data_IF_472811716654
#
_entry.id   IF_472811716654
#
_cell.length_a   1.000
_cell.length_b   1.000
_cell.length_c   1.000
_cell.angle_alpha   90.00
_cell.angle_beta   90.00
_cell.angle_gamma   90.00
#
_symmetry.space_group_name_H-M   'P 1'
#
loop_
_entity.id
_entity.type
_entity.pdbx_description
1 polymer ?
#
# COMPACT_ATOMS: atom_id res chain seq x y z
N UNK A 1 -34.58 -25.19 9.35
CA UNK A 1 -33.09 -24.50 8.97
C UNK A 1 -33.46 -22.79 8.19
N UNK A 2 -33.15 -21.98 8.82
CA UNK A 2 -32.85 -21.15 8.36
C UNK A 2 -31.79 -20.85 7.41
N UNK A 3 -32.90 -19.64 6.05
CA UNK A 3 -31.74 -19.76 5.10
C UNK A 3 -31.03 -18.61 5.43
N UNK A 4 -29.62 -18.85 5.78
CA UNK A 4 -28.65 -17.98 6.08
C UNK A 4 -28.67 -16.52 5.47
N UNK A 5 -28.79 -15.83 5.96
CA UNK A 5 -29.07 -14.05 5.53
C UNK A 5 -27.54 -14.08 4.74
N UNK A 6 -27.47 -13.80 3.56
CA UNK A 6 -26.04 -13.51 2.92
C UNK A 6 -26.08 -12.19 3.62
N UNK A 7 -24.83 -12.10 3.57
CA UNK A 7 -24.58 -10.34 4.05
C UNK A 7 -23.69 -9.60 3.12
N UNK A 8 -24.16 -8.66 3.14
CA UNK A 8 -23.97 -7.55 1.38
C UNK A 8 -22.84 -6.69 2.11
N UNK A 9 -21.79 -6.22 1.49
CA UNK A 9 -20.98 -4.96 1.24
C UNK A 9 -20.58 -4.52 -0.11
N UNK A 10 -19.62 -3.41 0.18
CA UNK A 10 -19.10 -3.00 -1.47
C UNK A 10 -18.06 -3.57 -1.59
N UNK A 11 -18.33 -3.26 -2.94
CA UNK A 11 -16.70 -3.72 -4.08
C UNK A 11 -15.30 -2.87 -3.55
N UNK A 12 -14.49 -3.40 -3.25
CA UNK A 12 -13.21 -2.51 -2.82
C UNK A 12 -12.94 -1.94 -3.82
N UNK A 13 -13.01 -2.82 -5.44
CA UNK A 13 -12.47 -1.69 -6.14
C UNK A 13 -13.18 -0.65 -6.83
N UNK A 14 -15.12 -1.05 -6.81
CA UNK A 14 -15.58 0.20 -7.54
C UNK A 14 -16.87 0.40 -6.59
N UNK A 15 -16.89 0.05 -5.35
CA UNK A 15 -17.97 0.70 -4.10
C UNK A 15 -19.30 0.27 -4.55
N UNK A 16 -19.59 -0.50 -5.58
CA UNK A 16 -20.86 -1.16 -5.78
C UNK A 16 -21.21 -2.25 -5.03
N UNK A 17 -22.48 -2.63 -4.50
CA UNK A 17 -22.91 -3.56 -3.66
C UNK A 17 -22.55 -4.99 -3.73
N UNK A 18 -22.39 -5.75 -3.28
CA UNK A 18 -21.76 -7.18 -3.17
C UNK A 18 -22.26 -8.10 -2.09
N UNK A 19 -21.92 -8.92 -2.43
CA UNK A 19 -22.12 -10.67 -1.58
C UNK A 19 -21.30 -11.28 -1.89
N UNK A 20 -20.10 -10.98 -3.17
CA UNK A 20 -19.62 -11.99 -3.53
C UNK A 20 -17.88 -11.61 -1.99
N UNK A 21 -17.23 -12.39 -1.52
CA UNK A 21 -16.19 -12.00 -0.50
C UNK A 21 -14.88 -12.91 -0.86
N UNK A 22 -14.27 -12.43 -0.28
CA UNK A 22 -12.58 -13.31 -0.67
C UNK A 22 -12.67 -14.36 0.41
N UNK A 23 -12.71 -15.52 0.02
CA UNK A 23 -13.30 -16.98 0.79
C UNK A 23 -12.08 -17.06 1.84
N UNK A 24 -10.74 -17.04 1.62
CA UNK A 24 -9.66 -17.31 1.94
C UNK A 24 -9.41 -15.99 3.46
N UNK A 25 -9.83 -14.53 3.06
CA UNK A 25 -9.49 -13.38 4.26
C UNK A 25 -11.21 -13.68 5.32
N UNK A 26 -12.28 -14.48 4.41
CA UNK A 26 -13.30 -14.92 5.72
C UNK A 26 -13.05 -15.93 6.07
N UNK A 27 -12.42 -16.46 6.13
CA UNK A 27 -12.30 -18.08 7.20
C UNK A 27 -11.30 -17.71 7.32
N UNK A 28 -10.31 -17.23 7.09
CA UNK A 28 -8.70 -17.47 7.69
C UNK A 28 -8.67 -16.05 8.81
N UNK A 29 -9.13 -15.16 8.66
CA UNK A 29 -8.83 -13.97 9.03
C UNK A 29 -10.41 -13.00 9.39
N UNK A 30 -11.20 -13.96 9.44
CA UNK A 30 -12.68 -13.32 9.32
C UNK A 30 -12.78 -12.50 9.55
N UNK A 31 -12.79 -11.65 7.96
CA UNK A 31 -12.98 -10.04 7.47
C UNK A 31 -13.89 -10.41 6.43
N UNK A 32 -14.82 -9.78 6.22
CA UNK A 32 -15.05 -10.16 4.91
C UNK A 32 -14.71 -8.63 3.87
N UNK A 33 -14.05 -9.43 2.69
CA UNK A 33 -13.15 -8.20 2.00
C UNK A 33 -14.04 -8.56 0.55
N UNK A 34 -14.98 -7.82 -0.13
CA UNK A 34 -15.86 -8.01 -1.12
C UNK A 34 -15.67 -7.61 -2.25
N UNK A 35 -15.84 -7.93 -3.19
CA UNK A 35 -15.78 -7.47 -4.96
C UNK A 35 -16.87 -8.38 -5.65
N UNK A 36 -17.45 -6.89 -6.26
CA UNK A 36 -18.27 -7.33 -7.26
C UNK A 36 -18.60 -8.23 -8.59
N UNK A 37 -17.25 -8.64 -8.88
CA UNK A 37 -17.12 -10.09 -9.80
C UNK A 37 -15.88 -10.63 -9.34
N UNK A 38 -15.40 -11.77 -10.46
CA UNK A 38 -14.22 -12.46 -9.91
C UNK A 38 -13.46 -11.42 -11.19
N UNK A 39 -13.72 -10.61 -11.92
CA UNK A 39 -12.82 -9.70 -13.36
C UNK A 39 -12.24 -8.54 -11.98
N UNK A 40 -12.91 -7.79 -11.17
CA UNK A 40 -12.63 -6.99 -9.98
C UNK A 40 -11.33 -7.79 -8.75
N UNK A 41 -11.28 -8.86 -8.63
CA UNK A 41 -10.79 -9.81 -7.81
C UNK A 41 -9.49 -10.06 -8.35
N UNK A 42 -9.59 -10.65 -9.69
CA UNK A 42 -8.57 -10.70 -10.75
C UNK A 42 -7.22 -9.98 -10.58
N UNK A 43 -8.19 -8.23 -10.85
CA UNK A 43 -7.51 -7.18 -11.64
C UNK A 43 -6.35 -6.96 -9.98
N UNK A 44 -7.12 -6.58 -9.16
CA UNK A 44 -5.96 -6.75 -7.86
C UNK A 44 -5.08 -7.89 -7.32
N UNK A 45 -5.00 -8.48 -7.73
CA UNK A 45 -5.00 -10.14 -7.13
C UNK A 45 -3.61 -9.97 -6.83
N UNK A 46 -2.87 -9.67 -7.95
CA UNK A 46 -1.38 -9.48 -7.80
C UNK A 46 -0.83 -8.73 -6.59
N UNK A 47 -1.45 -7.89 -5.99
CA UNK A 47 -1.46 -7.40 -4.82
C UNK A 47 -2.21 -7.95 -3.01
N UNK A 48 -3.78 -8.13 -3.78
CA UNK A 48 -4.30 -8.52 -2.46
C UNK A 48 -3.38 -9.88 -2.19
N UNK A 49 -3.34 -10.59 -2.99
CA UNK A 49 -2.28 -11.90 -2.63
C UNK A 49 -1.20 -12.00 -1.22
N UNK A 50 -0.55 -10.50 -1.34
CA UNK A 50 0.53 -10.24 0.07
C UNK A 50 -0.28 -9.73 0.72
N UNK A 51 -1.98 -9.96 1.17
CA UNK A 51 -2.23 -9.39 2.14
C UNK A 51 -3.21 -10.42 2.48
N UNK A 52 -3.82 -11.21 1.36
CA UNK A 52 -4.92 -12.40 1.74
C UNK A 52 -4.49 -13.65 2.94
N UNK A 53 -5.70 -13.75 3.29
CA UNK A 53 -5.93 -14.86 4.12
C UNK A 53 -5.29 -14.45 5.55
N UNK A 54 -4.53 -14.66 6.31
CA UNK A 54 -4.32 -14.96 7.43
C UNK A 54 -3.33 -13.57 7.91
N UNK A 55 -2.82 -12.86 6.72
CA UNK A 55 -2.62 -11.57 6.51
C UNK A 55 -3.58 -10.23 6.43
N UNK A 56 -4.53 -10.77 6.38
CA UNK A 56 -5.80 -9.84 6.04
C UNK A 56 -6.51 -9.39 7.45
N UNK A 57 -6.55 -9.89 8.47
CA UNK A 57 -6.38 -9.20 9.67
C UNK A 57 -6.06 -9.87 11.02
N UNK A 58 -4.80 -8.95 11.65
CA UNK A 58 -4.64 -7.99 11.25
C UNK A 58 -4.10 -7.48 10.11
N UNK A 59 -4.36 -6.27 9.51
CA UNK A 59 -3.44 -6.36 8.38
C UNK A 59 -1.67 -6.36 8.45
N UNK A 60 -1.50 -7.39 7.61
CA UNK A 60 -0.10 -7.45 8.01
C UNK A 60 0.78 -7.70 6.29
N UNK A 61 1.68 -6.78 6.05
CA UNK A 61 2.55 -7.08 5.00
C UNK A 61 3.42 -8.17 4.62
N UNK A 62 3.66 -8.91 3.53
CA UNK A 62 4.84 -10.21 3.73
C UNK A 62 5.76 -9.50 4.97
N UNK A 63 6.25 -10.99 5.10
CA UNK A 63 8.11 -10.90 5.89
C UNK A 63 8.56 -10.22 5.22
N UNK A 64 9.71 -9.63 5.20
CA UNK A 64 11.04 -9.58 4.80
C UNK A 64 11.57 -10.18 3.96
N UNK A 65 11.45 -10.52 2.50
CA UNK A 65 12.01 -11.46 1.48
C UNK A 65 13.93 -10.86 1.62
N UNK A 66 14.28 -12.71 0.19
CA UNK A 66 15.59 -12.50 0.14
C UNK A 66 15.65 -11.49 -0.57
N UNK A 67 14.72 -11.17 -1.75
CA UNK A 67 14.80 -10.26 -2.74
C UNK A 67 14.68 -8.91 -2.58
N UNK A 68 13.91 -8.52 -1.60
CA UNK A 68 13.99 -7.20 -0.87
C UNK A 68 15.40 -7.20 -0.35
N UNK A 69 15.88 -7.36 0.24
CA UNK A 69 17.54 -8.07 1.17
C UNK A 69 18.43 -7.62 -0.14
N UNK A 70 18.48 -8.29 -1.12
CA UNK A 70 19.54 -8.04 -2.41
C UNK A 70 19.24 -6.84 -2.53
N UNK A 71 18.19 -6.25 -2.44
CA UNK A 71 17.90 -4.91 -3.74
C UNK A 71 18.09 -3.78 -2.65
N UNK A 72 18.02 -3.96 -1.17
CA UNK A 72 18.11 -3.39 -0.03
C UNK A 72 19.63 -3.10 0.03
N UNK A 73 20.64 -4.04 -0.16
CA UNK A 73 21.64 -4.45 -0.13
C UNK A 73 22.50 -3.39 -1.51
N UNK A 74 22.02 -3.71 -2.87
CA UNK A 74 22.65 -3.02 -3.95
C UNK A 74 22.08 -1.41 -3.63
N UNK A 75 21.41 -1.30 -3.33
CA UNK A 75 20.65 0.19 -2.86
C UNK A 75 22.00 1.00 -1.96
N UNK A 76 22.27 -0.02 -1.19
CA UNK A 76 23.31 1.07 0.30
C UNK A 76 24.89 0.93 -0.71
N UNK A 77 25.46 0.07 -1.32
CA UNK A 77 26.79 -0.15 -1.77
C UNK A 77 26.93 0.11 -2.76
N UNK A 78 26.14 0.10 -4.08
CA UNK A 78 26.69 0.42 -5.20
C UNK A 78 26.56 1.86 -5.23
N UNK A 79 26.94 2.47 -6.21
CA UNK A 79 27.48 3.65 -6.98
C UNK A 79 25.80 4.33 -7.31
N UNK A 80 24.81 5.32 -7.11
CA UNK A 80 23.91 5.91 -7.57
C UNK A 80 24.00 6.27 -8.84
N UNK A 81 23.01 6.24 -9.45
CA UNK A 81 22.23 5.94 -11.11
C UNK A 81 21.97 7.92 -10.89
N UNK A 82 21.75 8.74 -9.99
CA UNK A 82 21.57 9.98 -10.14
C UNK A 82 21.48 10.59 -8.72
N UNK A 83 21.63 11.51 -8.83
CA UNK A 83 21.77 12.42 -7.68
C UNK A 83 20.25 12.69 -6.76
N UNK A 84 19.31 12.09 -7.02
CA UNK A 84 18.27 11.97 -6.37
C UNK A 84 18.19 10.50 -5.83
N UNK A 85 19.09 9.12 -6.22
CA UNK A 85 19.57 7.97 -6.15
C UNK A 85 20.56 8.12 -4.70
N UNK A 86 21.05 9.13 -4.56
CA UNK A 86 22.15 9.52 -3.99
C UNK A 86 21.79 10.00 -2.73
N UNK A 87 20.73 10.87 -2.84
CA UNK A 87 20.46 11.31 -2.18
C UNK A 87 19.83 10.32 -0.96
N UNK A 88 18.46 9.83 -1.42
CA UNK A 88 18.06 8.27 -1.32
C UNK A 88 18.89 7.34 -0.29
N UNK A 89 20.29 7.00 -0.67
CA UNK A 89 21.36 6.57 -0.80
C UNK A 89 21.62 6.56 0.88
N UNK A 90 22.03 7.79 1.07
CA UNK A 90 22.55 8.58 2.49
C UNK A 90 21.74 7.87 3.53
N UNK A 91 20.51 8.67 3.10
CA UNK A 91 19.73 7.82 4.57
C UNK A 91 19.44 6.43 4.34
N UNK A 92 19.45 5.86 3.42
CA UNK A 92 19.83 4.38 3.99
C UNK A 92 20.75 3.89 4.62
N UNK A 93 21.74 4.43 4.70
CA UNK A 93 23.23 3.87 4.94
C UNK A 93 22.95 4.49 6.17
N UNK A 94 22.60 5.89 6.62
CA UNK A 94 22.48 6.33 7.71
C UNK A 94 21.71 5.64 8.60
N UNK A 95 20.47 4.98 8.26
CA UNK A 95 19.45 3.95 9.14
C UNK A 95 20.44 2.95 9.19
N UNK A 96 20.92 2.40 8.56
CA UNK A 96 21.48 0.96 8.75
C UNK A 96 23.06 1.15 9.35
N UNK A 97 23.02 2.49 9.70
CA UNK A 97 24.77 2.51 10.25
C UNK A 97 25.97 2.30 9.27
N UNK A 98 26.38 2.73 8.02
CA UNK A 98 27.28 1.76 7.11
C UNK A 98 28.75 1.77 7.77
N UNK A 99 28.76 3.05 8.25
CA UNK A 99 29.61 3.88 9.04
C UNK A 99 30.43 2.64 10.42
N UNK A 100 30.07 2.03 10.77
CA UNK A 100 29.92 0.86 11.72
C UNK A 100 30.26 -0.42 11.27
N UNK A 101 30.05 -0.58 9.63
CA UNK A 101 30.06 -2.41 9.25
C UNK A 101 30.89 -2.07 8.12
N UNK A 102 31.55 -2.89 7.62
CA UNK A 102 31.86 -3.89 6.61
C UNK A 102 31.19 -3.77 5.85
N UNK A 103 31.77 -4.18 4.50
CA UNK A 103 30.16 -5.19 3.38
C UNK A 103 29.95 -5.95 3.54
N UNK A 104 30.75 -6.86 4.51
CA UNK A 104 30.13 -8.25 4.94
C UNK A 104 29.23 -8.34 5.82
N UNK A 105 30.01 -7.41 6.94
CA UNK A 105 28.72 -6.99 8.66
C UNK A 105 27.76 -6.52 7.88
N UNK A 106 27.45 -5.86 7.00
CA UNK A 106 26.39 -4.83 6.78
C UNK A 106 25.35 -5.98 5.51
N UNK A 107 26.06 -6.72 5.00
CA UNK A 107 25.25 -7.68 4.11
C UNK A 107 24.46 -8.80 5.32
N UNK A 108 25.21 -9.10 5.93
CA UNK A 108 24.48 -10.18 7.47
C UNK A 108 23.76 -9.46 8.11
N UNK A 109 24.02 -8.33 8.27
CA UNK A 109 22.33 -7.62 9.22
C UNK A 109 21.65 -7.50 8.31
N UNK A 110 21.69 -6.83 7.04
CA UNK A 110 20.56 -7.04 6.02
C UNK A 110 19.63 -8.50 6.23
N UNK A 111 20.89 -9.67 5.86
CA UNK A 111 19.75 -10.87 5.73
C UNK A 111 19.41 -11.29 6.82
N UNK A 112 19.79 -10.62 8.14
CA UNK A 112 19.52 -11.16 9.54
C UNK A 112 18.01 -10.64 9.67
N UNK A 113 17.54 -9.86 8.77
CA UNK A 113 15.77 -9.08 8.56
C UNK A 113 15.02 -10.02 7.79
N UNK A 114 15.44 -11.03 7.20
CA UNK A 114 14.73 -11.69 6.22
C UNK A 114 14.12 -13.00 7.37
N UNK A 115 12.70 -12.90 6.95
CA UNK A 115 11.26 -13.37 7.70
C UNK A 115 10.84 -12.67 8.59
N UNK A 116 11.61 -11.55 9.18
CA UNK A 116 10.81 -10.54 10.05
C UNK A 116 9.79 -9.94 9.51
N UNK A 117 8.98 -10.04 10.51
CA UNK A 117 6.99 -9.36 10.20
C UNK A 117 7.43 -7.72 10.42
N UNK A 118 6.34 -6.95 9.96
CA UNK A 118 6.35 -5.54 9.69
C UNK A 118 4.86 -5.19 9.97
N UNK A 119 4.65 -5.17 10.95
CA UNK A 119 3.34 -4.38 11.46
C UNK A 119 3.13 -2.87 10.22
N UNK A 120 2.06 -2.65 10.49
CA UNK A 120 2.01 -1.54 9.47
C UNK A 120 2.03 0.16 10.64
N UNK A 121 1.08 -0.28 11.51
CA UNK A 121 1.58 0.52 12.93
C UNK A 121 2.57 0.72 14.38
N UNK A 122 3.00 1.58 14.61
CA UNK A 122 3.79 1.52 15.63
C UNK A 122 3.28 1.75 17.30
N UNK A 123 1.71 1.25 17.32
CA UNK A 123 1.23 2.26 18.71
C UNK A 123 1.31 1.42 19.53
N UNK A 124 1.70 0.07 19.38
CA UNK A 124 1.32 -1.28 20.62
C UNK A 124 2.75 -2.28 21.05
N UNK A 125 3.92 -1.43 20.87
CA UNK A 125 4.84 -1.81 21.75
C UNK A 125 5.64 -0.72 22.58
N UNK A 126 5.20 -0.21 23.76
CA UNK A 126 5.99 -0.17 25.01
C UNK A 126 6.96 -1.33 25.74
N UNK A 127 7.86 -1.49 24.75
CA UNK A 127 9.42 -2.17 25.13
C UNK A 127 10.27 -1.84 24.09
N UNK A 128 11.80 -1.86 24.79
CA UNK A 128 12.97 -1.35 24.35
C UNK A 128 13.43 -2.11 23.31
N UNK A 129 13.02 -3.84 23.16
CA UNK A 129 13.35 -4.80 22.66
C UNK A 129 13.32 -5.43 21.68
N UNK A 130 12.14 -4.69 20.49
CA UNK A 130 11.99 -5.33 19.45
C UNK A 130 12.15 -3.79 18.47
N UNK A 131 13.04 -2.59 18.64
CA UNK A 131 13.11 -1.39 18.01
C UNK A 131 13.86 -1.38 17.01
N UNK A 132 15.00 -1.78 17.11
CA UNK A 132 15.69 -2.10 16.10
C UNK A 132 15.53 -2.88 14.68
N UNK A 133 15.04 -3.90 13.85
CA UNK A 133 14.75 -4.27 12.93
C UNK A 133 13.16 -4.01 12.67
N UNK A 134 12.68 -3.76 13.01
CA UNK A 134 11.23 -3.30 12.37
C UNK A 134 11.14 -1.95 11.94
N UNK A 135 12.13 -1.00 12.88
CA UNK A 135 12.05 0.20 12.60
C UNK A 135 12.72 0.24 11.28
N UNK A 136 13.83 -0.33 11.31
CA UNK A 136 15.21 -0.49 9.68
C UNK A 136 14.57 -0.98 8.93
N UNK A 137 13.25 -1.94 9.00
CA UNK A 137 12.51 -2.24 7.91
C UNK A 137 11.74 -1.48 7.11
N UNK A 138 10.91 -0.62 8.09
CA UNK A 138 9.86 0.34 7.49
C UNK A 138 10.51 1.06 6.89
N UNK A 139 11.83 1.86 7.73
CA UNK A 139 12.81 3.15 6.75
C UNK A 139 13.48 2.45 5.21
N UNK A 140 13.61 1.40 5.68
CA UNK A 140 13.91 0.69 4.22
C UNK A 140 12.77 0.58 3.18
N UNK A 141 11.60 0.06 3.62
CA UNK A 141 10.57 -0.26 2.32
C UNK A 141 9.96 1.34 1.64
N UNK A 142 10.20 2.38 2.69
CA UNK A 142 9.94 4.16 2.54
C UNK A 142 10.65 4.53 1.95
N UNK A 143 12.05 4.32 2.04
CA UNK A 143 13.15 5.16 1.36
C UNK A 143 13.09 3.80 -0.22
N UNK A 144 13.28 2.61 0.05
CA UNK A 144 13.55 2.21 -1.25
C UNK A 144 11.90 2.54 -2.23
N UNK A 145 10.61 2.93 -2.09
CA UNK A 145 9.54 3.51 -2.21
C UNK A 145 9.84 4.68 -3.05
N UNK A 146 11.07 5.37 -3.01
CA UNK A 146 11.34 6.34 -3.65
C UNK A 146 11.90 6.17 -4.92
N UNK A 147 12.84 5.10 -5.05
CA UNK A 147 13.43 4.59 -6.31
C UNK A 147 11.97 3.94 -7.28
N UNK A 148 11.04 3.27 -6.43
CA UNK A 148 9.81 3.35 -7.82
C UNK A 148 9.22 4.28 -8.21
N UNK A 149 9.33 5.98 -7.57
CA UNK A 149 8.84 6.93 -8.21
C UNK A 149 8.58 6.81 -9.93
N UNK A 150 10.09 6.36 -10.63
CA UNK A 150 10.51 6.71 -11.82
C UNK A 150 10.63 5.68 -12.80
N UNK A 151 11.12 4.33 -11.81
CA UNK A 151 11.00 3.09 -12.66
C UNK A 151 9.80 1.92 -13.04
N UNK A 152 9.58 1.45 -13.70
CA UNK A 152 8.69 0.52 -13.62
C UNK A 152 9.23 -0.78 -12.96
N UNK A 153 8.78 -0.95 -12.34
CA UNK A 153 9.16 -2.20 -10.93
C UNK A 153 9.40 -3.25 -11.88
N UNK A 154 10.78 -3.83 -12.13
CA UNK A 154 10.66 -5.17 -12.64
C UNK A 154 10.14 -6.45 -11.67
N UNK A 155 9.41 -6.12 -10.51
CA UNK A 155 8.64 -7.06 -9.64
C UNK A 155 7.54 -5.66 -9.10
N UNK A 156 6.00 -6.22 -9.93
CA UNK A 156 5.41 -5.11 -9.43
C UNK A 156 5.06 -5.19 -8.19
N UNK A 157 5.17 -6.41 -7.21
CA UNK A 157 5.08 -6.69 -5.93
C UNK A 157 6.09 -6.18 -5.04
N UNK A 158 7.04 -5.59 -5.42
CA UNK A 158 8.17 -5.06 -4.57
C UNK A 158 8.50 -3.28 -4.31
N UNK A 159 7.66 -3.09 -5.19
CA UNK A 159 7.39 -1.28 -5.69
C UNK A 159 6.02 -1.30 -4.83
N UNK A 160 5.22 -2.20 -5.19
CA UNK A 160 4.02 -1.84 -4.09
C UNK A 160 3.60 -1.82 -2.23
N UNK A 161 5.01 -2.92 -1.77
CA UNK A 161 5.19 -2.63 -0.53
C UNK A 161 5.28 -0.92 0.41
N UNK A 162 6.58 -0.92 -0.69
CA UNK A 162 7.54 0.04 -0.40
C UNK A 162 6.21 1.47 -0.77
N UNK A 163 5.50 1.77 -2.17
CA UNK A 163 4.91 2.41 -2.19
C UNK A 163 3.76 2.59 -0.92
N UNK A 164 2.92 1.37 -0.46
CA UNK A 164 2.06 1.27 0.09
C UNK A 164 2.24 2.25 1.74
N UNK A 165 3.51 1.98 2.37
CA UNK A 165 4.57 2.59 3.21
C UNK A 165 3.98 4.27 2.92
N UNK A 166 4.70 4.67 2.00
CA UNK A 166 4.76 6.26 1.24
C UNK A 166 3.09 6.43 1.57
N UNK A 167 2.29 6.16 0.54
CA UNK A 167 0.74 6.64 -0.05
C UNK A 167 -0.07 6.27 1.97
N UNK A 168 0.24 5.57 2.62
CA UNK A 168 -0.20 5.43 4.14
C UNK A 168 0.05 6.52 4.20
N UNK A 169 1.18 6.18 5.19
CA UNK A 169 1.75 7.67 5.50
C UNK A 169 1.44 9.47 5.50
N UNK A 170 1.26 9.06 4.08
CA UNK A 170 0.55 10.79 3.68
C UNK A 170 -1.31 10.48 3.42
N UNK A 171 -1.62 9.93 3.52
CA UNK A 171 -2.78 9.51 4.01
C UNK A 171 -3.50 9.80 5.46
N UNK A 172 -3.04 9.01 6.05
CA UNK A 172 -2.46 9.33 7.83
C UNK A 172 -1.31 10.46 8.45
N UNK A 173 -0.91 11.43 7.79
CA UNK A 173 0.01 12.20 8.19
C UNK A 173 -0.40 12.78 9.59
N UNK A 174 -2.07 13.15 10.04
CA UNK A 174 -2.48 13.91 10.47
C UNK A 174 -3.27 12.98 11.94
N UNK A 175 -3.52 11.41 12.14
CA UNK A 175 -3.77 10.56 12.99
C UNK A 175 -3.22 10.02 13.90
N UNK A 176 -3.47 9.93 15.44
CA UNK A 176 -3.32 9.12 16.02
C UNK A 176 -3.35 7.67 16.24
N UNK A 177 -2.95 6.89 17.36
CA UNK A 177 -3.72 5.95 17.92
C UNK A 177 -4.94 5.27 17.35
N UNK A 178 -4.87 4.58 16.01
CA UNK A 178 -5.85 3.80 15.38
C UNK A 178 -5.64 2.00 15.36
N UNK A 179 -5.76 1.74 16.66
CA UNK A 179 -6.32 0.33 16.84
C UNK A 179 -5.55 -0.31 16.17
N UNK A 180 -4.81 -0.91 15.77
CA UNK A 180 -4.45 -1.71 14.15
C UNK A 180 -4.83 -3.47 13.75
N UNK A 181 -5.54 -3.74 15.13
CA UNK A 181 -6.27 -5.05 15.44
C UNK A 181 -7.61 -4.29 15.19
N UNK A 182 -8.21 -3.36 15.07
CA UNK A 182 -9.24 -3.15 14.65
C UNK A 182 -9.74 -3.53 12.99
N UNK A 183 -11.31 -4.29 13.16
CA UNK A 183 -11.38 -4.82 12.25
C UNK A 183 -11.36 -3.82 10.82
N UNK A 184 -12.03 -2.40 11.35
CA UNK A 184 -12.19 -1.21 10.21
C UNK A 184 -10.80 -0.87 9.76
N UNK A 185 -9.44 -1.30 10.83
CA UNK A 185 -8.80 -0.35 10.21
C UNK A 185 -7.63 -1.57 9.14
N UNK A 186 -8.00 -2.74 9.36
CA UNK A 186 -7.82 -3.69 8.18
C UNK A 186 -8.43 -3.02 7.00
N UNK A 187 -10.00 -3.27 6.76
CA UNK A 187 -10.56 -2.67 5.85
C UNK A 187 -10.25 -1.62 4.75
N UNK A 188 -9.81 -0.25 5.73
CA UNK A 188 -8.96 0.45 5.40
C UNK A 188 -7.49 0.30 4.20
N UNK A 189 -6.83 -0.63 5.43
CA UNK A 189 -5.61 -0.90 4.62
C UNK A 189 -5.71 -1.59 3.24
N UNK A 190 -7.09 -2.50 2.90
CA UNK A 190 -7.65 -2.78 2.11
C UNK A 190 -7.31 -2.22 0.90
N UNK A 191 -8.07 -1.23 1.43
CA UNK A 191 -9.01 0.29 0.24
C UNK A 191 -7.62 0.72 0.02
N UNK A 192 -6.97 1.15 0.92
CA UNK A 192 -5.54 1.84 0.29
C UNK A 192 -4.57 0.83 -0.54
N UNK A 193 -4.53 -0.43 -0.06
CA UNK A 193 -3.86 -1.50 -0.92
C UNK A 193 -4.58 -1.62 -2.37
N UNK A 194 -5.92 -1.58 -2.93
CA UNK A 194 -6.47 -1.44 -4.19
C UNK A 194 -6.32 -0.47 -4.61
N UNK A 195 -6.14 0.90 -3.90
CA UNK A 195 -5.94 2.10 -4.64
C UNK A 195 -4.40 2.26 -5.25
N UNK A 196 -3.68 1.71 -4.43
CA UNK A 196 -2.18 1.60 -4.99
C UNK A 196 -2.53 0.46 -6.03
N UNK A 197 -2.79 -0.51 -6.03
CA UNK A 197 -3.31 -1.43 -7.71
C UNK A 197 -3.41 -0.81 -8.72
N UNK A 198 -4.23 -0.28 -8.44
CA UNK A 198 -4.84 0.58 -9.38
C UNK A 198 -4.52 1.90 -9.91
N UNK A 199 -3.29 2.57 -9.10
CA UNK A 199 -2.63 3.42 -9.57
C UNK A 199 -1.31 2.56 -10.30
N UNK A 200 -0.74 1.68 -10.16
CA UNK A 200 0.32 1.08 -10.71
C UNK A 200 -0.27 0.18 -11.77
N UNK A 201 -1.39 0.40 -12.10
CA UNK A 201 -1.86 -0.64 -13.33
C UNK A 201 -2.31 0.68 -14.40
N UNK A 202 -2.65 1.47 -13.78
CA UNK A 202 -2.98 2.79 -14.90
C UNK A 202 -1.89 3.59 -15.45
N UNK A 203 -0.37 3.27 -14.61
CA UNK A 203 0.98 4.22 -14.97
C UNK A 203 1.53 3.39 -15.93
N UNK A 204 1.49 1.81 -15.46
CA UNK A 204 1.85 0.83 -16.62
C UNK A 204 0.93 1.12 -17.85
N UNK A 205 0.06 1.10 -17.81
CA UNK A 205 -0.61 0.92 -19.26
C UNK A 205 -0.58 2.59 -20.35
N UNK A 206 0.21 3.43 -19.24
CA UNK A 206 0.92 4.88 -20.19
C UNK A 206 1.90 4.36 -20.45
N UNK A 207 2.81 3.81 -19.61
CA UNK A 207 4.52 3.46 -20.15
C UNK A 207 4.70 2.44 -21.42
N UNK A 208 3.36 1.51 -21.58
CA UNK A 208 3.65 0.58 -22.76
C UNK A 208 3.17 1.65 -24.24
N UNK A 209 2.60 2.61 -24.00
CA UNK A 209 1.92 3.35 -25.39
C UNK A 209 3.33 3.69 -25.93
N UNK A 210 4.39 4.23 -25.32
CA UNK A 210 5.30 5.00 -26.17
C UNK A 210 5.42 6.58 -25.64
N UNK A 211 5.47 6.88 -24.67
CA UNK A 211 5.02 7.92 -23.66
C UNK A 211 6.11 8.92 -23.88
N UNK A 212 6.13 9.71 -25.03
CA UNK A 212 6.28 11.55 -25.31
C UNK A 212 5.63 11.57 -24.29
N UNK A 213 5.76 12.97 -23.58
CA UNK A 213 5.01 13.73 -22.82
C UNK A 213 3.53 14.59 -23.19
N UNK A 214 2.83 13.77 -24.07
CA UNK A 214 1.71 14.58 -24.58
C UNK A 214 0.54 13.14 -24.85
N UNK A 215 0.84 11.73 -24.81
CA UNK A 215 -0.30 11.21 -25.49
C UNK A 215 -0.83 10.33 -23.98
N UNK A 216 -1.75 10.91 -22.95
CA UNK A 216 -2.06 10.60 -22.23
C UNK A 216 -3.54 10.17 -22.51
N UNK A 217 -3.77 9.98 -23.54
CA UNK A 217 -5.06 9.85 -24.57
C UNK A 217 -5.36 8.15 -24.85
N UNK A 218 -4.10 7.43 -24.32
CA UNK A 218 -5.12 6.00 -24.62
C UNK A 218 -4.60 5.18 -23.13
N UNK A 219 -4.72 5.90 -21.94
CA UNK A 219 -4.97 5.39 -20.82
C UNK A 219 -6.37 4.43 -21.28
N UNK A 220 -6.19 3.13 -20.14
CA UNK A 220 -7.94 2.71 -20.08
C UNK A 220 -8.62 3.15 -19.54
N UNK A 221 -9.34 3.66 -19.90
CA UNK A 221 -10.91 4.90 -19.14
C UNK A 221 -11.36 3.91 -18.03
N UNK A 222 -11.39 2.15 -18.07
CA UNK A 222 -12.11 1.80 -17.71
C UNK A 222 -11.07 1.50 -15.58
N UNK A 223 -9.67 2.09 -16.23
CA UNK A 223 -8.82 1.61 -15.14
C UNK A 223 -8.71 2.97 -14.42
N UNK A 224 -9.24 4.02 -15.05
CA UNK A 224 -9.02 5.22 -14.57
C UNK A 224 -10.67 5.32 -14.21
N UNK A 225 -11.64 4.67 -13.94
CA UNK A 225 -12.79 4.93 -13.26
C UNK A 225 -12.80 4.07 -12.31
N UNK A 226 -12.05 2.65 -12.45
CA UNK A 226 -11.88 1.91 -11.47
C UNK A 226 -11.18 2.66 -9.69
N UNK A 227 -10.04 3.33 -10.78
CA UNK A 227 -9.26 4.40 -9.56
C UNK A 227 -10.05 5.38 -8.91
N UNK A 228 -11.10 6.33 -10.00
CA UNK A 228 -11.53 7.21 -8.97
C UNK A 228 -12.89 6.77 -8.06
N UNK A 229 -13.83 5.60 -8.82
CA UNK A 229 -14.88 4.79 -8.02
C UNK A 229 -13.98 4.29 -6.58
N UNK A 230 -12.81 3.61 -6.51
CA UNK A 230 -12.03 3.34 -5.19
C UNK A 230 -12.21 4.32 -4.36
N UNK A 231 -11.49 5.18 -4.83
CA UNK A 231 -11.52 7.12 -4.36
C UNK A 231 -13.07 7.16 -3.66
N UNK A 232 -13.87 7.43 -4.09
CA UNK A 232 -14.80 7.68 -3.66
C UNK A 232 -15.43 6.95 -2.67
N UNK A 233 -15.44 6.10 -3.19
CA UNK A 233 -15.70 4.80 -2.31
C UNK A 233 -14.65 4.21 -0.86
N UNK A 234 -13.58 4.64 -0.82
CA UNK A 234 -12.75 5.40 0.30
C UNK A 234 -13.43 6.56 1.23
N UNK A 235 -13.74 7.31 0.66
CA UNK A 235 -13.57 8.63 1.29
C UNK A 235 -15.42 8.79 1.48
N UNK A 236 -16.41 7.70 1.01
CA UNK A 236 -17.61 7.02 2.11
C UNK A 236 -17.36 6.24 3.38
N UNK A 237 -16.27 5.35 3.04
CA UNK A 237 -15.97 4.50 4.02
C UNK A 237 -15.20 5.65 5.08
N UNK A 238 -14.48 6.84 5.04
CA UNK A 238 -13.84 7.62 6.14
C UNK A 238 -15.01 8.43 6.53
N UNK A 239 -16.03 8.65 5.99
CA UNK A 239 -17.36 9.79 6.28
C UNK A 239 -18.12 8.83 7.51
N UNK A 240 -18.12 7.59 7.70
CA UNK A 240 -18.79 7.17 8.86
C UNK A 240 -17.98 6.93 10.10
N UNK A 241 -17.09 7.69 9.87
CA UNK A 241 -15.81 7.78 11.68
C UNK A 241 -15.94 9.09 11.42
N UNK A 242 -15.68 10.00 10.96
CA UNK A 242 -15.70 11.54 11.22
C UNK A 242 -16.27 11.45 12.45
N UNK A 243 -17.61 11.57 13.61
CA UNK A 243 -17.65 11.51 14.61
C UNK A 243 -17.52 10.64 15.09
N UNK A 244 -16.56 9.61 15.17
CA UNK A 244 -16.24 8.70 15.95
C UNK A 244 -14.95 9.34 16.94
N UNK A 245 -15.14 9.57 18.48
CA UNK A 245 -14.02 9.85 18.87
C UNK A 245 -12.57 9.54 18.96
N UNK A 246 -12.07 8.00 18.84
CA UNK A 246 -11.17 7.22 18.68
C UNK A 246 -10.56 7.51 17.02
N UNK A 247 -11.65 7.68 15.52
CA UNK A 247 -11.01 7.66 14.27
C UNK A 247 -11.17 9.02 13.79
N UNK A 248 -12.07 9.80 14.09
CA UNK A 248 -12.07 11.19 13.66
C UNK A 248 -11.19 11.90 12.84
N UNK A 249 -10.29 12.27 13.67
CA UNK A 249 -9.14 13.30 13.25
C UNK A 249 -8.40 12.10 12.27
N UNK A 250 -8.32 10.87 12.55
CA UNK A 250 -7.92 9.98 11.18
C UNK A 250 -8.44 10.10 10.16
N UNK A 251 -9.63 9.71 9.75
CA UNK A 251 -11.02 10.13 8.97
C UNK A 251 -11.12 11.32 8.49
N UNK A 252 -10.69 12.01 8.88
CA UNK A 252 -10.22 14.14 8.28
C UNK A 252 -9.45 14.25 7.51
N UNK A 253 -8.45 13.57 7.81
CA UNK A 253 -6.81 13.48 7.52
C UNK A 253 -7.21 12.87 6.03
N UNK A 254 -8.00 11.66 5.88
CA UNK A 254 -7.94 10.52 5.08
C UNK A 254 -9.06 11.46 3.55
N UNK A 255 -9.84 11.92 4.44
CA UNK A 255 -11.25 12.47 3.77
C UNK A 255 -10.40 13.70 2.86
N UNK A 256 -9.68 14.64 3.53
CA UNK A 256 -9.02 15.80 2.88
C UNK A 256 -7.69 15.23 1.85
N UNK A 257 -7.34 14.21 1.87
CA UNK A 257 -6.57 13.24 0.94
C UNK A 257 -7.05 12.72 0.12
N UNK A 258 -8.20 12.31 0.30
CA UNK A 258 -8.81 11.62 -1.14
C UNK A 258 -9.41 12.82 -2.08
N UNK A 259 -10.10 13.45 -1.67
CA UNK A 259 -10.50 15.11 -2.09
C UNK A 259 -9.90 15.37 -2.98
N UNK A 260 -7.83 15.35 -2.80
CA UNK A 260 -6.81 15.97 -3.00
C UNK A 260 -6.61 15.32 -4.43
N UNK A 261 -6.63 14.09 -4.49
CA UNK A 261 -6.12 12.56 -5.05
C UNK A 261 -7.62 12.55 -6.23
N UNK A 262 -9.08 12.68 -5.65
CA UNK A 262 -9.63 12.75 -6.63
C UNK A 262 -9.80 13.95 -7.66
N UNK A 263 -9.72 15.15 -7.13
CA UNK A 263 -9.19 16.40 -7.78
C UNK A 263 -8.10 16.72 -8.57
N UNK A 264 -6.83 15.30 -8.23
CA UNK A 264 -5.86 15.34 -9.62
C UNK A 264 -5.93 14.61 -10.77
N UNK A 265 -6.82 13.34 -10.16
CA UNK A 265 -7.36 12.36 -11.55
C UNK A 265 -8.25 12.94 -12.39
N UNK A 266 -9.03 14.00 -11.89
CA UNK A 266 -9.68 14.74 -13.08
C UNK A 266 -9.19 16.02 -13.47
N UNK A 267 -8.11 16.43 -13.09
CA UNK A 267 -7.28 17.67 -14.15
C UNK A 267 -6.75 16.47 -14.93
N UNK A 268 -5.67 15.22 -14.51
CA UNK A 268 -4.61 14.91 -14.99
C UNK A 268 -5.59 13.79 -16.53
N UNK A 269 -6.63 12.99 -15.84
CA UNK A 269 -7.61 12.18 -17.25
C UNK A 269 -8.91 12.80 -17.31
N UNK A 270 -8.49 14.50 -17.44
CA UNK A 270 -10.42 15.23 -17.83
C UNK A 270 -11.16 14.55 -17.19
N UNK A 271 -12.33 15.55 -17.10
CA UNK A 271 -13.81 15.35 -16.54
C UNK A 271 -14.54 14.00 -17.68
N UNK A 272 -14.47 12.74 -18.18
CA UNK A 272 -14.80 12.43 -18.82
C UNK A 272 -16.27 11.61 -17.88
N UNK A 273 -16.01 11.59 -17.16
CA UNK A 273 -16.75 10.96 -15.88
C UNK A 273 -17.95 11.74 -15.09
N UNK A 274 -19.23 11.25 -15.54
CA UNK A 274 -19.77 12.35 -14.70
C UNK A 274 -20.75 11.26 -13.81
#
# INVERSE_FOLDING_TARGET
MSAGQKSTGVCLVCGKTSILRCSACAQKSKIDLYFCSAEHQKLIWPFHRLVCGDRSHPFKLPPFSKEEAKVTFARTVDLPESAQDAGHQIYLQRLMKIDQYSRDELKDRIDSLIGVETPMLDHRYPTRSLKGAVLALRGIRLLNSSWHSDVPAKSASLGFLETFYAFYNQLTAAGHDVADDSRWYSEYCHRVSVQLALMHLVTSATKEHGGGDRDHQKVDDKLVEAREANMVAMRHFLEKMVNDPRFGAFAQSGIRAADKTLEMLRQLYGRKVA
#
